data_IF_424657098236
#
_entry.id   IF_424657098236
#
_cell.length_a   1.000
_cell.length_b   1.000
_cell.length_c   1.000
_cell.angle_alpha   90.00
_cell.angle_beta   90.00
_cell.angle_gamma   90.00
#
_symmetry.space_group_name_H-M   'P 1'
#
loop_
_entity.id
_entity.type
_entity.pdbx_description
1 polymer ?
#
# COMPACT_ATOMS: atom_id res chain seq x y z
N UNK A 1 -6.78 -21.39 -4.33
CA UNK A 1 -7.13 -23.34 -4.81
C UNK A 1 -8.74 -23.27 -4.03
N UNK A 2 -9.35 -24.32 -4.64
CA UNK A 2 -10.44 -25.02 -4.08
C UNK A 2 -9.84 -26.66 -3.39
N UNK A 3 -10.21 -26.82 -2.76
CA UNK A 3 -9.96 -28.16 -1.89
C UNK A 3 -11.41 -29.29 -2.05
N UNK A 4 -11.68 -29.92 -2.29
CA UNK A 4 -12.90 -30.93 -2.07
C UNK A 4 -12.30 -32.19 -1.64
N UNK A 5 -13.00 -32.75 -0.34
CA UNK A 5 -12.70 -34.21 0.08
C UNK A 5 -13.81 -35.05 -0.21
N UNK A 6 -13.83 -35.70 -0.60
CA UNK A 6 -14.99 -37.27 -1.00
C UNK A 6 -14.63 -37.86 0.10
N UNK A 7 -15.66 -38.98 0.44
CA UNK A 7 -15.52 -39.91 1.59
C UNK A 7 -14.99 -40.84 0.90
N UNK A 8 -14.38 -41.71 -0.22
CA UNK A 8 -14.08 -42.41 -0.53
C UNK A 8 -13.16 -41.88 -1.64
N UNK A 9 -12.40 -43.51 -2.36
CA UNK A 9 -11.54 -42.96 -3.65
C UNK A 9 -12.17 -42.66 -5.26
N UNK A 10 -12.15 -41.66 -5.63
CA UNK A 10 -12.97 -41.42 -6.75
C UNK A 10 -12.49 -41.84 -8.27
N UNK A 11 -12.86 -42.40 -9.21
CA UNK A 11 -12.49 -42.13 -10.84
C UNK A 11 -11.77 -40.50 -10.97
N UNK A 12 -10.28 -40.10 -10.99
CA UNK A 12 -10.13 -39.09 -11.21
C UNK A 12 -10.72 -38.61 -12.69
N UNK A 13 -10.65 -39.14 -13.69
CA UNK A 13 -10.75 -38.59 -15.27
C UNK A 13 -12.23 -38.35 -14.74
N UNK A 14 -13.42 -39.37 -14.66
CA UNK A 14 -14.92 -38.95 -14.20
C UNK A 14 -15.20 -37.89 -13.69
N UNK A 15 -14.24 -37.71 -12.61
CA UNK A 15 -14.64 -36.29 -11.50
C UNK A 15 -14.03 -35.12 -12.42
N UNK A 16 -13.07 -35.23 -12.81
CA UNK A 16 -12.68 -34.27 -13.49
C UNK A 16 -13.22 -33.81 -14.73
N UNK A 17 -13.91 -34.72 -15.35
CA UNK A 17 -14.85 -34.62 -16.96
C UNK A 17 -16.22 -33.85 -15.82
N UNK A 18 -16.34 -33.95 -14.91
CA UNK A 18 -17.77 -33.79 -14.08
C UNK A 18 -17.69 -32.29 -13.56
N UNK A 19 -16.21 -31.23 -13.79
CA UNK A 19 -16.40 -30.38 -13.57
C UNK A 19 -17.50 -29.31 -14.47
N UNK A 20 -18.14 -28.54 -13.40
CA UNK A 20 -19.11 -27.08 -13.60
C UNK A 20 -18.82 -26.06 -13.08
N UNK A 21 -18.21 -25.06 -14.05
CA UNK A 21 -18.20 -23.57 -13.45
C UNK A 21 -19.01 -22.39 -14.81
N UNK A 22 -20.11 -21.92 -14.10
CA UNK A 22 -20.18 -21.07 -14.99
C UNK A 22 -19.25 -19.65 -15.51
N UNK A 23 -18.30 -19.28 -14.83
CA UNK A 23 -17.27 -18.30 -14.17
C UNK A 23 -15.43 -18.87 -14.57
N UNK A 24 -15.13 -19.92 -14.23
CA UNK A 24 -13.89 -20.50 -13.98
C UNK A 24 -13.79 -21.94 -15.24
N UNK A 25 -13.97 -21.78 -16.95
CA UNK A 25 -13.72 -23.03 -16.95
C UNK A 25 -13.12 -24.29 -16.87
N UNK A 26 -12.79 -25.91 -17.47
CA UNK A 26 -11.88 -26.81 -17.15
C UNK A 26 -10.58 -26.41 -17.65
N UNK A 27 -10.34 -25.72 -19.12
CA UNK A 27 -9.40 -25.39 -19.23
C UNK A 27 -8.29 -24.10 -18.10
N UNK A 28 -9.39 -23.18 -17.69
CA UNK A 28 -8.51 -22.56 -17.22
C UNK A 28 -7.82 -22.78 -15.62
N UNK A 29 -8.31 -24.34 -15.16
CA UNK A 29 -8.07 -24.70 -14.11
C UNK A 29 -6.53 -25.83 -14.12
N UNK A 30 -5.94 -25.95 -13.38
CA UNK A 30 -5.04 -27.42 -12.79
C UNK A 30 -5.72 -27.99 -11.84
N UNK A 31 -6.30 -29.28 -12.13
CA UNK A 31 -6.93 -30.32 -11.22
C UNK A 31 -5.71 -31.65 -10.32
N UNK A 32 -5.32 -31.11 -9.03
CA UNK A 32 -4.33 -32.53 -8.99
C UNK A 32 -5.21 -33.22 -7.51
N UNK A 33 -4.88 -33.93 -7.43
CA UNK A 33 -5.08 -35.48 -6.68
C UNK A 33 -4.10 -36.02 -5.46
N UNK A 34 -4.38 -36.05 -3.93
CA UNK A 34 -3.64 -36.91 -3.23
C UNK A 34 -3.55 -38.14 -3.76
N UNK A 35 -2.52 -38.85 -2.73
CA UNK A 35 -2.16 -40.43 -3.52
C UNK A 35 -3.52 -41.09 -2.95
N UNK A 36 -4.06 -41.07 -2.10
CA UNK A 36 -5.20 -41.62 -1.97
C UNK A 36 -6.87 -41.74 -2.57
N UNK A 37 -6.32 -40.47 -3.99
CA UNK A 37 -7.88 -40.53 -4.44
C UNK A 37 -8.83 -39.58 -3.95
N UNK A 38 -9.17 -39.39 -2.83
CA UNK A 38 -10.42 -38.88 -2.35
C UNK A 38 -10.24 -37.67 -1.69
N UNK A 39 -8.83 -36.76 -2.42
CA UNK A 39 -8.75 -35.29 -2.13
C UNK A 39 -8.44 -34.61 -3.20
N UNK A 40 -9.06 -33.73 -4.12
CA UNK A 40 -9.16 -33.31 -5.09
C UNK A 40 -8.65 -31.20 -4.69
N UNK A 41 -7.88 -30.98 -5.52
CA UNK A 41 -7.27 -29.65 -5.32
C UNK A 41 -7.53 -28.96 -6.79
N UNK A 42 -8.46 -27.63 -6.43
CA UNK A 42 -8.67 -27.03 -7.96
C UNK A 42 -8.02 -25.74 -8.45
N UNK A 43 -6.69 -25.73 -8.96
CA UNK A 43 -6.52 -24.36 -8.69
C UNK A 43 -6.32 -23.69 -10.19
N UNK A 44 -7.20 -22.40 -9.93
CA UNK A 44 -6.96 -21.46 -11.21
C UNK A 44 -5.69 -21.43 -11.52
N UNK A 45 -5.24 -21.27 -13.32
CA UNK A 45 -3.96 -21.32 -14.06
C UNK A 45 -3.89 -19.75 -14.10
N UNK A 46 -4.71 -18.73 -13.87
CA UNK A 46 -4.26 -17.24 -13.42
C UNK A 46 -4.86 -17.01 -12.48
N UNK A 47 -4.73 -15.71 -11.43
CA UNK A 47 -5.22 -15.36 -10.12
C UNK A 47 -6.61 -14.98 -10.46
N UNK A 48 -7.37 -15.12 -10.08
CA UNK A 48 -9.22 -14.60 -10.41
C UNK A 48 -8.79 -13.25 -10.18
N UNK A 49 -10.12 -12.73 -10.53
CA UNK A 49 -9.71 -11.13 -10.94
C UNK A 49 -10.03 -10.39 -9.53
N UNK A 50 -10.55 -9.20 -9.04
CA UNK A 50 -11.23 -8.56 -8.20
C UNK A 50 -11.85 -7.76 -8.63
N UNK A 51 -12.66 -7.37 -8.13
CA UNK A 51 -14.15 -5.92 -8.85
C UNK A 51 -13.00 -4.85 -8.33
N UNK A 52 -12.86 -3.98 -9.51
CA UNK A 52 -11.82 -2.03 -8.72
C UNK A 52 -13.39 -1.98 -8.51
N UNK A 53 -13.29 -1.55 -6.94
CA UNK A 53 -14.55 -1.43 -6.32
C UNK A 53 -14.26 0.66 -5.97
N UNK A 54 -13.23 0.41 -6.04
CA UNK A 54 -12.57 2.29 -5.21
C UNK A 54 -13.04 1.95 -3.84
N UNK A 55 -14.59 1.42 -3.91
CA UNK A 55 -15.24 1.56 -2.05
C UNK A 55 -15.70 0.18 -2.16
N UNK A 56 -15.39 -0.32 -0.58
CA UNK A 56 -15.78 -1.60 0.05
C UNK A 56 -17.47 -1.90 -0.73
N UNK A 57 -18.23 -0.49 -0.37
CA UNK A 57 -19.90 -1.12 -1.04
C UNK A 57 -19.98 -1.61 -2.33
N UNK A 58 -19.07 -1.41 -3.19
CA UNK A 58 -19.20 -2.52 -3.90
C UNK A 58 -19.65 -3.81 -3.68
N UNK A 59 -19.85 -4.28 -4.46
CA UNK A 59 -20.26 -5.67 -4.10
C UNK A 59 -18.82 -6.59 -4.92
N UNK A 60 -17.96 -7.56 -3.98
CA UNK A 60 -16.95 -8.32 -4.85
C UNK A 60 -17.75 -9.26 -5.85
N UNK A 61 -16.63 -9.85 -6.49
CA UNK A 61 -17.31 -10.72 -7.73
C UNK A 61 -17.24 -12.11 -7.15
N UNK A 62 -18.56 -12.45 -7.64
CA UNK A 62 -18.74 -13.80 -6.88
C UNK A 62 -18.41 -14.92 -7.70
N UNK A 63 -17.52 -16.54 -7.73
CA UNK A 63 -17.65 -17.47 -8.96
C UNK A 63 -18.43 -18.89 -8.23
N UNK A 64 -19.06 -19.83 -8.73
CA UNK A 64 -19.55 -20.53 -8.68
C UNK A 64 -19.12 -21.55 -9.39
N UNK A 65 -19.00 -23.02 -8.73
CA UNK A 65 -18.50 -24.37 -9.37
C UNK A 65 -19.10 -25.10 -8.82
N UNK A 66 -19.36 -26.59 -9.76
CA UNK A 66 -19.90 -27.88 -8.35
C UNK A 66 -19.36 -28.95 -9.81
N UNK A 67 -19.61 -30.23 -9.29
CA UNK A 67 -19.11 -31.42 -9.15
C UNK A 67 -20.17 -32.05 -9.65
N UNK A 68 -20.50 -32.40 -10.58
CA UNK A 68 -21.79 -32.74 -11.08
C UNK A 68 -22.36 -34.71 -10.73
N UNK A 69 -23.69 -34.99 -11.08
CA UNK A 69 -23.34 -36.92 -10.54
C UNK A 69 -23.35 -37.42 -11.52
N UNK A 70 -22.14 -37.04 -12.78
CA UNK A 70 -21.27 -37.80 -13.68
C UNK A 70 -19.93 -38.39 -12.81
N UNK A 71 -19.28 -37.70 -11.93
CA UNK A 71 -18.78 -38.55 -11.23
C UNK A 71 -18.77 -39.48 -10.36
N UNK A 72 -17.93 -40.39 -10.30
CA UNK A 72 -18.29 -41.43 -9.62
C UNK A 72 -17.08 -42.29 -8.51
N UNK A 73 -17.32 -42.53 -8.01
CA UNK A 73 -16.27 -43.14 -7.25
C UNK A 73 -14.93 -44.69 -8.27
N UNK A 74 -14.48 -45.51 -7.69
CA UNK A 74 -13.77 -46.76 -7.98
C UNK A 74 -14.82 -47.80 -8.59
N UNK A 75 -15.42 -48.10 -7.84
CA UNK A 75 -16.86 -48.97 -7.72
C UNK A 75 -18.08 -48.57 -9.08
N UNK A 76 -17.72 -47.15 -9.36
CA UNK A 76 -19.07 -46.76 -10.71
C UNK A 76 -20.21 -46.00 -9.87
N UNK A 77 -20.19 -45.80 -8.30
CA UNK A 77 -21.31 -45.44 -7.76
C UNK A 77 -21.26 -43.77 -8.01
N UNK A 78 -22.33 -43.25 -8.14
CA UNK A 78 -22.16 -41.49 -8.46
C UNK A 78 -22.62 -41.30 -7.48
N UNK A 79 -21.72 -39.34 -7.23
CA UNK A 79 -22.14 -38.81 -6.33
C UNK A 79 -23.48 -38.59 -6.32
N UNK A 80 -23.95 -38.71 -5.01
CA UNK A 80 -25.74 -38.46 -4.55
C UNK A 80 -26.16 -37.26 -4.89
N UNK A 81 -25.37 -36.02 -4.86
CA UNK A 81 -26.03 -35.00 -5.44
C UNK A 81 -24.93 -34.21 -6.10
N UNK A 82 -25.46 -32.77 -6.90
CA UNK A 82 -24.63 -32.09 -7.29
C UNK A 82 -24.36 -30.81 -6.85
N UNK A 83 -23.71 -30.89 -5.40
CA UNK A 83 -24.00 -29.41 -4.57
C UNK A 83 -22.95 -28.37 -5.78
N UNK A 84 -24.08 -27.58 -5.53
CA UNK A 84 -23.14 -25.96 -6.00
C UNK A 84 -22.48 -25.28 -5.10
N UNK A 85 -21.45 -24.47 -5.15
CA UNK A 85 -20.85 -24.03 -3.89
C UNK A 85 -20.18 -22.89 -4.96
N UNK A 86 -20.27 -21.79 -4.05
CA UNK A 86 -19.91 -19.81 -4.64
C UNK A 86 -19.18 -19.86 -3.20
N UNK A 87 -17.94 -18.82 -4.04
CA UNK A 87 -17.11 -18.06 -2.76
C UNK A 87 -17.12 -16.34 -3.81
N UNK A 88 -16.36 -15.64 -2.97
CA UNK A 88 -15.89 -14.67 -3.18
C UNK A 88 -14.76 -13.95 -3.40
N UNK A 89 -13.89 -13.45 -4.32
CA UNK A 89 -12.51 -12.84 -4.23
C UNK A 89 -12.66 -11.40 -3.05
N UNK A 90 -11.58 -11.15 -2.56
CA UNK A 90 -11.58 -9.44 -2.47
C UNK A 90 -11.87 -8.46 -3.48
N UNK A 91 -12.56 -7.58 -2.48
CA UNK A 91 -12.42 -6.27 -3.66
C UNK A 91 -11.07 -5.41 -3.47
N UNK A 92 -10.59 -4.44 -4.93
CA UNK A 92 -9.85 -3.70 -4.59
C UNK A 92 -10.21 -2.27 -4.48
N UNK A 93 -9.79 -1.84 -3.75
CA UNK A 93 -10.19 -0.22 -3.02
C UNK A 93 -9.08 0.90 -3.54
N UNK A 94 -9.31 1.79 -2.87
CA UNK A 94 -8.88 2.81 -3.82
C UNK A 94 -9.00 4.41 -2.61
N UNK A 95 -8.33 4.75 -1.93
CA UNK A 95 -8.14 5.80 -1.21
C UNK A 95 -7.15 7.25 -1.37
N UNK A 96 -7.64 8.04 -1.16
CA UNK A 96 -6.49 9.06 -0.91
C UNK A 96 -6.32 9.91 0.41
N UNK A 97 -5.31 9.67 1.07
CA UNK A 97 -5.02 10.05 2.47
C UNK A 97 -4.36 11.51 2.33
N UNK A 98 -5.17 12.64 3.21
CA UNK A 98 -4.71 13.78 3.17
C UNK A 98 -4.09 14.27 4.20
N UNK A 99 -3.06 15.27 4.24
CA UNK A 99 -2.36 16.15 5.26
C UNK A 99 -3.03 16.49 6.69
N UNK A 100 -2.59 15.62 7.78
CA UNK A 100 -2.85 16.61 9.03
C UNK A 100 -1.90 18.06 9.47
N UNK A 101 -2.79 18.91 9.31
CA UNK A 101 -2.38 20.33 9.06
C UNK A 101 -1.54 21.33 10.26
N UNK A 102 -1.78 20.70 11.39
CA UNK A 102 -0.98 20.97 12.51
C UNK A 102 0.19 20.31 12.59
N UNK A 103 0.47 18.76 12.09
CA UNK A 103 1.82 17.97 11.76
C UNK A 103 2.38 18.13 10.74
N UNK A 104 2.03 19.15 9.38
CA UNK A 104 2.58 18.79 8.97
C UNK A 104 3.21 20.60 8.44
N UNK A 105 4.23 20.62 7.68
CA UNK A 105 5.19 21.79 7.49
C UNK A 105 6.74 21.60 7.60
N UNK A 106 7.33 22.74 8.49
CA UNK A 106 8.97 23.02 8.52
C UNK A 106 9.37 22.90 10.19
N UNK A 107 10.68 22.46 10.00
CA UNK A 107 10.72 23.02 11.41
C UNK A 107 12.54 23.35 10.93
N UNK A 108 13.02 24.02 11.58
CA UNK A 108 14.54 24.46 11.76
C UNK A 108 15.67 24.17 13.16
N UNK A 109 16.49 24.25 12.50
CA UNK A 109 17.81 24.05 13.67
C UNK A 109 17.85 25.31 15.03
N UNK A 110 17.45 26.07 14.29
CA UNK A 110 16.96 27.39 15.54
C UNK A 110 15.57 27.48 16.30
N UNK A 111 14.91 26.49 15.79
CA UNK A 111 13.31 26.43 16.86
C UNK A 111 12.60 27.43 16.34
N UNK A 112 12.60 27.63 15.14
CA UNK A 112 11.64 28.27 14.22
C UNK A 112 10.47 27.15 13.44
N UNK A 113 9.64 26.81 13.90
CA UNK A 113 8.27 26.13 13.19
C UNK A 113 7.28 26.25 12.37
N UNK A 114 6.99 26.16 11.19
CA UNK A 114 5.46 26.45 10.67
C UNK A 114 4.81 25.19 10.06
N UNK A 115 3.73 25.72 9.90
CA UNK A 115 2.98 24.94 9.36
C UNK A 115 2.36 25.24 8.20
N UNK A 116 2.53 26.47 7.73
CA UNK A 116 1.91 27.26 5.86
C UNK A 116 2.79 26.52 5.13
N UNK A 117 4.29 26.32 5.20
CA UNK A 117 5.08 25.78 4.61
C UNK A 117 5.49 24.79 4.56
N UNK A 118 6.36 23.85 3.69
CA UNK A 118 7.34 22.85 3.91
C UNK A 118 8.00 23.10 3.07
N UNK A 119 9.48 23.13 3.46
CA UNK A 119 10.85 24.10 3.50
C UNK A 119 11.98 22.92 3.67
N UNK A 120 12.73 22.58 2.73
CA UNK A 120 14.16 21.88 3.01
C UNK A 120 15.03 22.40 2.50
N UNK A 121 16.49 22.11 3.24
CA UNK A 121 17.10 22.47 2.82
C UNK A 121 18.14 23.86 4.05
N UNK A 122 18.51 24.70 4.04
CA UNK A 122 19.02 25.32 5.01
C UNK A 122 18.66 27.60 4.39
N UNK A 123 18.88 27.97 5.14
CA UNK A 123 18.92 29.49 5.40
C UNK A 123 19.76 30.30 5.01
N UNK A 124 20.24 31.57 4.70
CA UNK A 124 21.03 32.67 4.59
C UNK A 124 22.23 32.41 6.14
N UNK A 125 21.40 32.14 7.45
CA UNK A 125 21.77 32.32 8.54
C UNK A 125 22.60 30.40 8.96
N UNK A 126 22.59 30.07 7.74
CA UNK A 126 22.79 28.37 8.02
C UNK A 126 22.30 27.48 8.67
N UNK A 127 21.03 28.56 9.47
CA UNK A 127 20.13 27.49 10.33
C UNK A 127 19.31 25.79 9.29
N UNK A 128 19.62 24.78 9.34
CA UNK A 128 19.06 23.80 8.42
C UNK A 128 17.58 23.92 8.70
N UNK A 129 16.76 23.56 7.81
CA UNK A 129 15.08 23.49 7.61
C UNK A 129 14.58 21.88 7.40
N UNK A 130 14.10 20.93 7.96
CA UNK A 130 13.29 19.96 7.94
C UNK A 130 11.81 19.79 7.71
N UNK A 131 11.77 19.41 6.46
CA UNK A 131 10.07 19.32 6.11
C UNK A 131 9.48 18.05 7.00
N UNK A 132 8.51 18.44 6.91
CA UNK A 132 7.23 16.99 8.21
C UNK A 132 6.48 17.14 7.41
N UNK A 133 5.99 15.76 7.01
CA UNK A 133 4.65 15.01 6.24
C UNK A 133 3.59 14.31 7.32
N UNK A 134 2.53 14.45 7.28
CA UNK A 134 1.78 13.68 8.61
C UNK A 134 0.24 13.64 7.77
N UNK A 135 0.67 12.26 7.34
CA UNK A 135 -1.19 11.52 6.69
C UNK A 135 -1.90 11.25 7.38
N UNK A 136 -3.21 11.33 7.39
CA UNK A 136 -4.54 10.63 8.27
C UNK A 136 -4.67 9.42 7.21
N UNK A 137 -4.59 8.25 8.60
CA UNK A 137 -5.13 7.05 8.00
C UNK A 137 -6.55 6.53 8.61
N UNK A 138 -7.34 7.48 9.33
CA UNK A 138 -8.52 7.20 9.96
C UNK A 138 -9.54 6.83 9.12
N UNK A 139 -9.46 7.33 7.72
CA UNK A 139 -10.29 6.72 6.40
C UNK A 139 -10.14 5.08 6.20
N UNK A 140 -9.39 4.47 6.60
CA UNK A 140 -8.70 3.60 6.33
C UNK A 140 -9.33 2.15 6.82
N UNK A 141 -10.41 1.52 6.03
CA UNK A 141 -11.07 1.14 7.32
C UNK A 141 -10.39 -0.20 7.81
N UNK A 142 -11.05 -1.00 9.10
CA UNK A 142 -10.63 -2.01 9.63
C UNK A 142 -10.93 -3.46 8.60
N UNK A 143 -9.61 -4.19 8.83
CA UNK A 143 -9.42 -5.46 8.43
C UNK A 143 -9.28 -5.59 6.31
N UNK A 144 -8.04 -5.13 5.87
CA UNK A 144 -7.38 -4.55 4.97
C UNK A 144 -6.31 -5.80 4.75
N UNK A 145 -6.79 -6.64 3.86
CA UNK A 145 -5.96 -7.73 3.56
C UNK A 145 -4.51 -7.87 2.96
N UNK A 146 -4.25 -6.60 2.22
CA UNK A 146 -3.13 -6.40 1.71
C UNK A 146 -3.07 -5.07 1.16
N UNK A 147 -1.79 -4.43 1.42
CA UNK A 147 -1.84 -3.10 0.68
C UNK A 147 -1.02 -3.18 -1.23
N UNK A 148 -1.64 -3.02 -2.00
CA UNK A 148 -1.06 -3.15 -2.96
C UNK A 148 -0.23 -1.60 -3.59
N UNK A 149 -0.41 -0.73 -2.90
CA UNK A 149 0.40 0.64 -3.58
C UNK A 149 0.02 1.10 -2.23
N UNK A 150 1.20 2.38 -2.44
CA UNK A 150 0.91 4.06 -1.44
C UNK A 150 1.96 5.13 -2.22
N UNK A 151 1.48 5.56 -2.62
CA UNK A 151 2.19 6.61 -2.96
C UNK A 151 2.05 8.33 -2.44
N UNK A 152 3.64 8.41 -2.04
CA UNK A 152 3.39 9.64 -1.43
C UNK A 152 3.70 10.55 -2.59
N UNK A 153 2.89 11.94 -2.68
CA UNK A 153 3.59 12.51 -3.46
C UNK A 153 2.91 14.03 -3.26
N UNK A 154 4.23 15.20 -3.32
CA UNK A 154 3.81 16.85 -3.07
C UNK A 154 4.66 17.29 -4.29
N UNK A 155 4.04 18.33 -4.89
CA UNK A 155 4.93 19.04 -5.69
C UNK A 155 5.64 20.16 -5.53
N UNK A 156 6.96 20.23 -5.96
CA UNK A 156 8.00 20.99 -5.27
C UNK A 156 7.79 22.46 -6.82
N UNK A 157 7.61 23.24 -5.99
CA UNK A 157 6.58 25.12 -6.48
C UNK A 157 8.28 25.48 -6.06
N UNK A 158 8.96 25.87 -6.24
CA UNK A 158 10.11 27.11 -5.79
C UNK A 158 11.17 26.38 -5.34
N UNK A 159 12.56 26.79 -5.67
CA UNK A 159 14.01 26.99 -5.08
C UNK A 159 14.69 28.16 -4.95
N UNK A 160 15.49 28.29 -3.63
CA UNK A 160 16.04 28.90 -3.49
C UNK A 160 17.30 28.75 -3.52
N UNK A 161 18.59 29.51 -4.34
CA UNK A 161 20.04 29.41 -3.84
C UNK A 161 20.13 27.99 -5.36
N UNK A 162 20.99 27.17 -4.59
CA UNK A 162 21.29 26.26 -5.42
C UNK A 162 21.25 24.64 -4.52
N UNK A 163 20.63 24.34 -4.19
CA UNK A 163 20.02 23.51 -3.00
C UNK A 163 20.59 21.70 -3.80
N UNK A 164 20.23 21.34 -4.61
CA UNK A 164 20.62 20.24 -5.21
C UNK A 164 21.95 19.92 -5.82
N UNK A 165 22.43 21.38 -5.68
CA UNK A 165 24.16 21.47 -5.87
C UNK A 165 24.81 21.32 -4.71
N UNK A 166 24.53 22.48 -4.18
CA UNK A 166 25.38 22.30 -2.69
C UNK A 166 24.85 21.47 -1.36
N UNK A 167 23.86 21.04 -1.16
CA UNK A 167 23.29 19.99 -0.33
C UNK A 167 22.53 18.53 -0.78
N UNK A 168 22.84 18.45 -2.06
CA UNK A 168 22.74 17.13 -2.76
C UNK A 168 21.14 16.85 -3.01
N UNK A 169 20.97 15.86 -2.16
CA UNK A 169 19.05 14.91 -2.74
C UNK A 169 18.29 14.87 -1.59
N UNK A 170 17.40 15.77 -1.59
CA UNK A 170 16.35 15.65 -0.91
C UNK A 170 15.74 13.97 -0.47
N UNK A 171 16.10 13.50 0.66
CA UNK A 171 15.86 12.00 0.87
C UNK A 171 14.21 12.33 1.98
N UNK A 172 14.09 10.98 2.45
CA UNK A 172 12.34 10.71 2.63
C UNK A 172 12.92 9.49 3.67
N UNK A 173 12.42 10.61 5.09
CA UNK A 173 12.62 9.56 6.32
C UNK A 173 11.01 9.10 6.82
N UNK A 174 11.21 7.44 7.55
CA UNK A 174 10.25 7.31 8.60
C UNK A 174 10.17 8.52 9.38
N UNK A 175 9.01 9.15 10.54
CA UNK A 175 9.48 9.62 11.38
C UNK A 175 8.20 9.23 12.59
N UNK A 176 8.59 9.49 13.63
CA UNK A 176 7.52 9.56 14.46
C UNK A 176 7.67 10.48 15.89
N UNK A 177 6.27 11.71 15.88
CA UNK A 177 6.68 12.82 16.46
C UNK A 177 5.15 13.33 17.09
N UNK A 178 5.05 13.12 18.00
CA UNK A 178 3.86 13.95 18.81
C UNK A 178 3.45 15.46 18.23
N UNK A 179 4.23 16.49 18.20
CA UNK A 179 3.87 17.73 17.91
C UNK A 179 5.03 18.51 17.21
N UNK A 180 4.78 19.11 15.69
CA UNK A 180 5.56 19.78 15.03
C UNK A 180 6.55 20.81 15.53
N UNK A 181 7.34 20.41 16.49
CA UNK A 181 8.41 21.35 16.97
C UNK A 181 9.97 20.97 17.21
N UNK A 182 10.99 21.49 17.76
CA UNK A 182 12.17 21.00 18.46
C UNK A 182 11.91 19.43 18.68
N UNK A 183 11.23 19.07 18.69
CA UNK A 183 11.42 17.43 19.46
C UNK A 183 11.09 16.52 17.98
N UNK A 184 10.38 17.35 17.41
CA UNK A 184 10.39 16.50 15.83
C UNK A 184 11.24 16.71 14.85
N UNK A 185 12.21 17.94 15.05
CA UNK A 185 13.46 18.22 14.59
C UNK A 185 14.43 17.47 14.94
N UNK A 186 14.53 16.96 16.49
CA UNK A 186 15.56 15.98 17.16
C UNK A 186 15.20 14.87 16.66
N UNK A 187 13.82 13.95 16.88
CA UNK A 187 13.51 12.99 16.32
C UNK A 187 14.48 12.10 15.63
N UNK A 188 14.53 10.79 16.07
CA UNK A 188 15.81 9.70 15.10
C UNK A 188 14.91 9.60 14.54
N UNK A 189 15.65 9.66 12.67
CA UNK A 189 14.58 8.41 11.72
C UNK A 189 14.85 7.39 11.95
N UNK A 190 13.36 6.66 12.00
CA UNK A 190 13.36 5.32 12.02
C UNK A 190 13.61 4.23 10.92
N UNK A 191 13.80 4.84 9.00
CA UNK A 191 13.86 4.37 8.03
C UNK A 191 14.17 5.68 7.13
N UNK A 192 15.89 5.06 5.86
CA UNK A 192 15.36 5.83 5.18
C UNK A 192 14.85 5.25 4.06
N UNK A 193 13.71 6.40 3.60
CA UNK A 193 12.85 5.66 2.22
C UNK A 193 13.00 6.05 1.20
N UNK A 194 14.24 6.56 1.01
CA UNK A 194 15.02 6.99 -0.17
C UNK A 194 15.20 8.35 -0.75
N UNK A 195 15.16 8.58 -2.30
CA UNK A 195 15.19 10.32 -2.56
C UNK A 195 14.04 10.24 -2.90
N UNK A 196 13.16 11.52 -2.61
CA UNK A 196 12.20 12.33 -2.97
C UNK A 196 12.37 12.69 -4.32
N UNK A 197 13.27 13.74 -3.99
CA UNK A 197 14.37 15.17 -5.06
C UNK A 197 15.46 14.98 -5.50
N UNK A 198 15.93 15.03 -6.44
CA UNK A 198 17.52 14.93 -6.49
C UNK A 198 17.54 16.51 -8.12
N UNK A 199 16.53 16.74 -8.37
CA UNK A 199 16.47 17.84 -9.07
C UNK A 199 16.08 19.37 -9.15
N UNK A 200 16.29 20.56 -8.99
CA UNK A 200 15.50 21.56 -9.34
C UNK A 200 14.79 21.66 -10.11
N UNK A 201 13.82 20.41 -10.68
CA UNK A 201 12.81 20.66 -11.42
C UNK A 201 11.40 20.66 -10.75
N UNK A 202 10.85 21.63 -10.90
CA UNK A 202 9.28 22.21 -10.14
C UNK A 202 8.08 21.05 -10.70
N UNK A 203 7.56 20.34 -10.22
CA UNK A 203 6.97 18.92 -10.38
C UNK A 203 6.41 18.34 -9.25
N UNK A 204 5.63 17.70 -9.16
CA UNK A 204 5.22 16.63 -8.11
C UNK A 204 6.03 15.49 -8.00
N UNK A 205 6.94 15.82 -7.00
CA UNK A 205 7.72 14.40 -6.42
C UNK A 205 6.94 13.14 -6.47
N UNK A 206 7.25 12.14 -5.79
CA UNK A 206 6.03 10.85 -5.62
C UNK A 206 7.38 9.98 -5.32
N UNK A 207 7.15 8.91 -3.45
CA UNK A 207 7.75 7.64 -3.38
C UNK A 207 7.11 6.88 -2.98
N UNK A 208 7.08 5.43 -3.58
CA UNK A 208 6.06 4.36 -3.29
C UNK A 208 6.73 3.72 -1.68
N UNK A 209 5.70 4.60 -0.67
CA UNK A 209 5.80 3.96 0.99
C UNK A 209 5.14 2.87 1.30
N UNK A 210 4.78 2.14 0.31
CA UNK A 210 3.21 0.64 0.44
C UNK A 210 4.03 -0.21 2.26
N UNK A 211 5.37 -0.14 2.38
CA UNK A 211 5.72 -1.25 3.38
C UNK A 211 5.63 -0.77 4.71
N UNK A 212 6.11 1.24 4.59
CA UNK A 212 5.72 2.02 5.56
C UNK A 212 4.48 2.57 6.53
N UNK A 213 3.76 2.33 5.30
CA UNK A 213 2.30 2.30 5.83
C UNK A 213 1.14 1.06 5.98
N UNK A 214 1.96 0.04 5.48
CA UNK A 214 1.38 -1.56 5.85
C UNK A 214 1.85 -1.33 7.29
N UNK A 215 3.20 -0.81 7.99
CA UNK A 215 3.63 -1.15 9.06
C UNK A 215 3.22 -0.28 10.45
N UNK A 216 2.65 0.87 9.75
CA UNK A 216 2.25 2.27 10.38
C UNK A 216 0.85 1.53 10.89
N UNK A 217 -0.10 1.26 9.79
CA UNK A 217 -1.66 0.58 10.00
C UNK A 217 -1.42 -0.14 10.89
N UNK A 218 -0.49 -1.48 10.72
CA UNK A 218 -0.81 -2.66 11.33
C UNK A 218 -0.20 -2.10 13.18
N UNK A 219 0.40 -0.68 13.21
CA UNK A 219 0.24 0.06 15.03
C UNK A 219 -0.66 0.94 14.83
N UNK A 220 -1.32 1.49 14.10
CA UNK A 220 -2.03 2.64 13.36
C UNK A 220 -2.53 2.91 15.20
N UNK A 221 -3.65 2.52 16.07
CA UNK A 221 -4.13 2.73 17.64
C UNK A 221 -3.03 3.04 18.44
N UNK A 222 -1.50 2.91 18.27
CA UNK A 222 -0.83 3.57 19.21
C UNK A 222 -0.12 4.46 18.20
N UNK A 223 -0.18 4.94 16.78
CA UNK A 223 0.56 6.18 16.41
C UNK A 223 -0.64 7.05 16.03
N UNK A 224 -1.90 6.90 16.91
CA UNK A 224 -3.05 7.86 16.72
C UNK A 224 -3.92 7.74 14.81
N UNK A 225 -3.50 6.67 14.19
CA UNK A 225 -3.64 6.89 12.56
C UNK A 225 -3.28 8.11 11.91
N UNK A 226 -2.01 7.98 12.37
CA UNK A 226 -0.77 8.68 11.26
C UNK A 226 0.15 7.84 10.92
N UNK A 227 0.76 8.75 9.82
CA UNK A 227 1.44 7.93 9.29
C UNK A 227 2.38 9.29 8.35
N UNK A 228 3.55 9.04 9.66
CA UNK A 228 4.40 10.66 9.70
C UNK A 228 5.96 10.04 8.81
N UNK A 229 6.15 11.83 8.15
CA UNK A 229 7.57 11.92 7.64
C UNK A 229 8.28 12.34 7.62
N UNK A 230 9.58 12.63 7.18
CA UNK A 230 10.51 13.72 7.60
C UNK A 230 11.26 14.04 5.91
N UNK A 231 11.44 15.05 5.48
CA UNK A 231 12.38 15.43 4.49
C UNK A 231 13.50 16.25 4.90
N UNK A 232 14.65 15.58 4.45
CA UNK A 232 16.21 16.74 4.18
C UNK A 232 17.02 16.69 3.13
N UNK A 233 17.90 17.22 3.00
CA UNK A 233 18.55 16.80 2.18
C UNK A 233 19.87 16.04 2.81
N UNK A 234 20.86 15.16 1.62
CA UNK A 234 21.70 14.76 2.30
C UNK A 234 22.95 15.33 2.56
N UNK A 235 23.27 16.32 2.17
CA UNK A 235 23.97 17.45 3.07
C UNK A 235 23.11 18.40 3.51
N UNK A 236 22.57 18.75 5.56
CA UNK A 236 22.11 19.27 6.22
C UNK A 236 22.10 21.14 5.71
N UNK A 237 23.21 21.57 5.88
CA UNK A 237 24.10 22.81 6.15
C UNK A 237 25.15 22.75 4.91
N UNK A 238 25.40 24.04 4.22
CA UNK A 238 26.56 24.13 3.24
C UNK A 238 27.25 24.77 3.77
N UNK A 239 27.15 26.01 4.43
CA UNK A 239 27.73 27.36 5.47
C UNK A 239 28.38 28.22 4.44
N UNK A 240 27.52 28.57 3.53
CA UNK A 240 28.14 29.62 2.67
C UNK A 240 27.51 31.08 2.97
N UNK A 241 26.89 30.82 3.87
CA UNK A 241 26.03 31.89 4.05
C UNK A 241 24.87 32.35 3.16
N UNK A 242 24.82 31.97 2.08
CA UNK A 242 23.35 32.20 1.41
C UNK A 242 22.17 30.77 1.92
N UNK A 243 21.07 30.95 1.08
CA UNK A 243 20.15 30.28 1.70
C UNK A 243 19.79 29.17 0.40
N UNK A 244 20.25 27.94 0.37
CA UNK A 244 19.88 26.57 -0.20
C UNK A 244 18.77 25.87 0.03
N UNK A 245 17.57 26.00 -0.28
CA UNK A 245 16.55 25.29 -0.16
C UNK A 245 15.52 25.22 -0.82
N UNK A 246 14.62 24.23 -1.19
CA UNK A 246 13.30 23.77 -2.30
C UNK A 246 12.07 23.60 -1.31
N UNK A 247 11.21 24.60 -1.58
CA UNK A 247 9.64 24.82 -1.21
C UNK A 247 9.22 23.74 -1.51
N UNK A 248 7.70 23.27 -0.99
CA UNK A 248 6.71 22.51 -1.74
C UNK A 248 5.63 22.54 -1.31
N UNK A 249 4.68 22.83 -2.03
CA UNK A 249 3.51 22.63 -1.99
C UNK A 249 2.29 21.86 -1.01
N UNK A 250 2.47 22.27 0.05
CA UNK A 250 1.32 21.03 0.84
C UNK A 250 -0.02 21.17 0.64
N UNK A 251 -0.46 22.19 -0.09
CA UNK A 251 -2.11 21.81 -0.88
C UNK A 251 -2.04 20.78 -1.87
N UNK A 252 -0.46 20.24 -2.29
CA UNK A 252 -0.54 19.16 -3.08
C UNK A 252 0.17 18.00 -2.53
N UNK A 253 0.00 18.01 -1.34
CA UNK A 253 0.55 16.68 -0.60
C UNK A 253 -0.21 15.81 -0.28
N UNK A 254 -0.32 14.46 -0.42
CA UNK A 254 -1.21 13.58 -0.34
C UNK A 254 -0.42 12.08 -0.98
N UNK A 255 -1.27 11.19 -0.16
CA UNK A 255 -0.96 9.74 -0.47
C UNK A 255 -2.02 9.06 -1.03
N UNK A 256 -1.60 8.44 -2.22
CA UNK A 256 -2.65 7.33 -2.97
C UNK A 256 -2.59 6.13 -2.84
N UNK A 257 -3.59 5.39 -1.73
CA UNK A 257 -3.56 4.11 -1.90
C UNK A 257 -4.40 2.98 -2.43
N UNK A 258 -4.01 1.93 -2.78
CA UNK A 258 -4.75 0.79 -3.28
C UNK A 258 -4.68 -0.57 -2.04
N UNK A 259 -5.33 -0.96 -2.08
CA UNK A 259 -5.47 -2.03 -1.26
C UNK A 259 -7.02 -2.85 -1.37
N UNK A 260 -6.50 -4.60 -0.69
CA UNK A 260 -7.49 -5.27 -1.06
C UNK A 260 -8.20 -5.73 0.78
N UNK A 261 -9.52 -5.67 0.60
CA UNK A 261 -10.17 -5.92 1.48
C UNK A 261 -11.49 -6.98 1.18
N UNK A 262 -11.91 -7.75 2.16
CA UNK A 262 -13.13 -8.24 2.23
C UNK A 262 -14.59 -7.94 2.04
#
# INVERSE_FOLDING_TARGET
KIVITFSEPMDQAATEAAYESPDISAGQVTMEWNAAGDVLTITPNAPLPYVNAGDRAVAALEFAYKINTSATDLAGNPLAADPEYRFTTARRCTRALEPVASLTGLVSSNGYDATNDIIVGDGSANQEYRGFLTLDMSKLPDGILEFESAKLHVAQESITGTPYLSLGSVQLHEADFATLDMTAFNAASLNNLGVLASEKRLDTKSVDVVRTLAADYAQRTSLGDLSQFRLQFSTPISFDSAADNAHFDRTTLGMDVTYLAE
#
